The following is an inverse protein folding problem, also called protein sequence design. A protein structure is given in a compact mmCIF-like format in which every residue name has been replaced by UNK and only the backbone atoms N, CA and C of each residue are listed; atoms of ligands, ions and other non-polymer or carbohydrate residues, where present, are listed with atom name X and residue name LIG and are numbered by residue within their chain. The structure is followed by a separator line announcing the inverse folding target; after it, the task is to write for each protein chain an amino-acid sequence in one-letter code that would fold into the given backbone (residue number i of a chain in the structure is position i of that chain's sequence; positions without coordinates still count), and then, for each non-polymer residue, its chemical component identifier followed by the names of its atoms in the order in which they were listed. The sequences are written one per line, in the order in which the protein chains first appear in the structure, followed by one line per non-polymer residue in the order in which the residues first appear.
data_IF_962801502540
#
_entry.id   IF_962801502540
#
_cell.length_a   1.000
_cell.length_b   1.000
_cell.length_c   1.000
_cell.angle_alpha   90.00
_cell.angle_beta   90.00
_cell.angle_gamma   90.00
#
_symmetry.space_group_name_H-M   'P 1'
#
loop_
_entity.id
_entity.type
_entity.pdbx_description
1 polymer ?
#
# COMPACT_ATOMS: atom_id res chain seq x y z
N UNK A 1 27.94 -36.08 -21.53
CA UNK A 1 27.83 -34.81 -21.58
C UNK A 1 26.07 -34.60 -21.61
N UNK A 2 25.65 -33.85 -20.82
CA UNK A 2 24.61 -33.17 -20.75
C UNK A 2 23.55 -32.51 -21.64
N UNK A 3 22.34 -32.80 -21.63
CA UNK A 3 21.31 -32.84 -22.79
C UNK A 3 20.62 -31.53 -22.34
N UNK A 4 20.67 -31.19 -21.50
CA UNK A 4 20.72 -29.61 -20.25
C UNK A 4 21.78 -28.53 -21.65
N UNK A 5 23.09 -28.52 -21.38
CA UNK A 5 23.91 -28.27 -22.70
C UNK A 5 23.88 -28.25 -23.72
N UNK A 6 23.72 -29.23 -24.69
CA UNK A 6 23.04 -29.34 -25.77
C UNK A 6 22.32 -28.25 -26.39
N UNK A 7 21.39 -28.13 -25.55
CA UNK A 7 20.35 -27.33 -25.52
C UNK A 7 20.00 -25.46 -25.14
N UNK A 8 20.93 -25.54 -24.58
CA UNK A 8 21.79 -24.19 -24.24
C UNK A 8 22.62 -23.77 -25.59
N UNK A 9 23.42 -24.51 -26.16
CA UNK A 9 24.13 -23.91 -27.14
C UNK A 9 23.12 -23.83 -28.01
N UNK A 10 22.45 -24.80 -28.77
CA UNK A 10 21.45 -24.47 -30.01
C UNK A 10 20.45 -23.22 -29.15
N UNK A 11 20.01 -22.99 -28.29
CA UNK A 11 19.22 -21.65 -27.93
C UNK A 11 20.07 -20.57 -27.96
N UNK A 12 21.60 -20.73 -27.75
CA UNK A 12 22.39 -19.27 -27.69
C UNK A 12 22.57 -19.03 -28.74
N UNK A 13 22.93 -20.18 -29.91
CA UNK A 13 23.14 -19.85 -31.56
C UNK A 13 21.80 -19.00 -32.05
N UNK A 14 20.82 -19.47 -31.76
CA UNK A 14 19.52 -19.44 -32.83
C UNK A 14 19.07 -17.62 -32.15
N UNK A 15 19.63 -17.58 -30.44
CA UNK A 15 19.61 -16.10 -29.75
C UNK A 15 20.27 -15.16 -30.80
N UNK A 16 22.01 -15.60 -31.05
CA UNK A 16 22.76 -14.74 -31.61
C UNK A 16 21.89 -14.46 -33.06
N UNK A 17 21.62 -15.21 -33.72
CA UNK A 17 21.37 -15.56 -35.20
C UNK A 17 20.35 -13.74 -35.45
N UNK A 18 19.18 -14.21 -34.71
CA UNK A 18 18.09 -13.20 -34.14
C UNK A 18 18.59 -11.64 -33.93
N UNK A 19 19.41 -11.96 -32.84
CA UNK A 19 19.98 -10.46 -32.33
C UNK A 19 20.52 -9.80 -33.94
N UNK A 20 21.72 -10.56 -34.44
CA UNK A 20 22.45 -10.02 -35.71
C UNK A 20 21.21 -9.71 -36.84
N UNK A 21 20.47 -10.12 -37.02
CA UNK A 21 19.46 -9.99 -37.76
C UNK A 21 18.70 -9.08 -37.82
N UNK A 22 18.27 -8.57 -36.55
CA UNK A 22 17.33 -7.36 -35.81
C UNK A 22 18.46 -6.18 -35.75
N UNK A 23 19.97 -6.31 -35.53
CA UNK A 23 20.98 -5.05 -35.47
C UNK A 23 20.97 -4.97 -37.12
N UNK A 24 21.34 -5.74 -38.08
CA UNK A 24 21.44 -5.31 -39.49
C UNK A 24 19.94 -4.48 -39.84
N UNK A 25 18.62 -5.05 -39.68
CA UNK A 25 17.73 -4.19 -40.01
C UNK A 25 17.48 -2.75 -39.23
N UNK A 26 18.34 -2.93 -38.03
CA UNK A 26 18.00 -1.33 -37.35
C UNK A 26 19.16 -0.60 -37.70
N UNK A 27 20.46 -0.94 -38.29
CA UNK A 27 21.51 -0.15 -39.08
C UNK A 27 20.63 0.47 -40.13
N UNK A 28 19.80 -0.45 -41.01
CA UNK A 28 19.47 0.01 -42.27
C UNK A 28 18.47 0.40 -42.39
N UNK A 29 17.20 0.68 -41.01
CA UNK A 29 16.46 1.69 -40.86
C UNK A 29 16.96 2.96 -40.60
N UNK A 30 18.11 3.11 -39.61
CA UNK A 30 18.58 4.44 -38.76
C UNK A 30 19.60 4.91 -39.45
N UNK A 31 20.26 4.34 -40.49
CA UNK A 31 21.67 5.10 -41.23
C UNK A 31 22.89 4.73 -40.37
N UNK A 32 22.94 4.44 -39.57
CA UNK A 32 24.19 4.40 -37.99
C UNK A 32 24.93 3.04 -38.74
N UNK A 33 26.11 3.10 -38.01
CA UNK A 33 26.75 1.83 -38.81
C UNK A 33 26.56 0.47 -37.77
N UNK A 34 26.73 -0.25 -37.92
CA UNK A 34 26.56 -1.63 -37.31
C UNK A 34 26.89 -1.94 -35.72
N UNK A 35 28.28 -1.03 -35.37
CA UNK A 35 28.78 -0.97 -33.97
C UNK A 35 27.54 0.24 -32.92
N UNK A 36 27.31 1.59 -33.88
CA UNK A 36 26.23 2.11 -33.18
C UNK A 36 25.09 1.30 -33.21
N UNK A 37 24.64 0.67 -34.07
CA UNK A 37 22.84 0.18 -34.09
C UNK A 37 22.99 -0.87 -32.59
N UNK A 38 23.89 -1.86 -32.60
CA UNK A 38 24.24 -2.82 -31.74
C UNK A 38 24.19 -2.66 -30.55
N UNK A 39 25.07 -0.78 -30.04
CA UNK A 39 24.86 -0.47 -28.54
C UNK A 39 23.92 0.30 -28.21
N UNK A 40 23.13 0.77 -29.36
CA UNK A 40 22.06 1.29 -29.10
C UNK A 40 20.70 0.53 -29.08
N UNK A 41 20.71 -0.50 -29.65
CA UNK A 41 19.67 -1.79 -29.80
C UNK A 41 20.24 -2.43 -27.97
N UNK A 42 21.29 -2.02 -27.47
CA UNK A 42 21.64 -3.09 -26.59
C UNK A 42 20.80 -2.08 -25.20
N UNK A 43 21.13 -0.84 -25.51
CA UNK A 43 20.66 0.02 -24.44
C UNK A 43 19.35 0.29 -24.24
N UNK A 44 18.32 -0.11 -25.74
CA UNK A 44 17.13 -0.50 -25.34
C UNK A 44 16.14 -1.48 -25.12
N UNK A 45 17.28 -2.73 -25.27
CA UNK A 45 16.51 -3.61 -24.34
C UNK A 45 17.06 -3.65 -22.85
N UNK A 46 18.10 -3.19 -22.34
CA UNK A 46 18.61 -2.83 -21.49
C UNK A 46 17.33 -2.10 -20.24
N UNK A 47 16.83 -0.80 -21.11
CA UNK A 47 15.89 0.09 -20.63
C UNK A 47 14.18 -0.79 -20.83
N UNK A 48 14.32 -1.38 -21.28
CA UNK A 48 13.07 -2.28 -21.75
C UNK A 48 12.75 -3.41 -20.75
N UNK A 49 14.19 -4.17 -20.37
CA UNK A 49 14.14 -5.46 -19.59
C UNK A 49 13.92 -4.34 -17.84
N UNK A 50 14.83 -3.42 -17.76
CA UNK A 50 14.81 -2.41 -16.69
C UNK A 50 13.39 -2.21 -16.04
N UNK A 51 13.31 -1.70 -17.41
CA UNK A 51 11.42 -1.17 -17.08
C UNK A 51 10.51 -2.15 -16.52
N UNK A 52 10.54 -3.15 -17.08
CA UNK A 52 9.43 -4.55 -16.68
C UNK A 52 9.97 -4.99 -15.36
N UNK A 53 11.22 -5.18 -15.00
CA UNK A 53 11.39 -5.38 -13.37
C UNK A 53 10.92 -4.38 -12.61
N UNK A 54 11.16 -3.32 -12.67
CA UNK A 54 10.93 -2.07 -12.23
C UNK A 54 9.46 -1.78 -11.77
N UNK A 55 8.37 -2.25 -12.91
CA UNK A 55 7.03 -2.45 -12.95
C UNK A 55 6.73 -3.61 -11.54
N UNK A 56 7.69 -4.81 -12.06
CA UNK A 56 7.09 -6.17 -11.25
C UNK A 56 7.22 -5.26 -9.51
N UNK A 57 8.13 -4.97 -9.27
CA UNK A 57 8.58 -4.64 -7.85
C UNK A 57 7.50 -3.84 -7.63
N UNK A 58 7.10 -3.01 -8.26
CA UNK A 58 6.02 -1.79 -7.86
C UNK A 58 5.23 -2.75 -7.59
N UNK A 59 4.35 -3.00 -8.55
CA UNK A 59 3.26 -3.95 -8.70
C UNK A 59 3.39 -4.49 -7.14
N UNK A 60 4.62 -5.56 -7.11
CA UNK A 60 4.51 -6.29 -5.28
C UNK A 60 4.35 -5.38 -4.49
N UNK A 61 5.19 -4.01 -4.44
CA UNK A 61 5.19 -3.59 -2.77
C UNK A 61 3.55 -2.79 -3.15
N UNK A 62 3.03 -2.33 -3.95
CA UNK A 62 1.63 -1.86 -4.08
C UNK A 62 0.77 -2.84 -3.26
N UNK A 63 0.73 -4.15 -3.68
CA UNK A 63 -0.09 -5.01 -3.38
C UNK A 63 0.27 -5.55 -1.72
N UNK A 64 1.43 -5.23 -1.33
CA UNK A 64 1.90 -5.52 0.25
C UNK A 64 1.27 -4.08 0.65
N UNK A 65 1.89 -2.59 0.34
CA UNK A 65 1.01 -1.85 0.95
C UNK A 65 -0.78 -1.91 1.03
N UNK A 66 -1.59 -2.19 0.15
CA UNK A 66 -3.11 -2.69 -0.06
C UNK A 66 -3.24 -3.29 1.31
N UNK A 67 -2.51 -4.53 1.30
CA UNK A 67 -2.88 -5.88 2.18
C UNK A 67 -2.38 -5.31 4.20
N UNK A 68 -1.66 -4.46 3.82
CA UNK A 68 -0.85 -3.52 5.14
C UNK A 68 -2.18 -2.32 5.87
N UNK A 69 -2.72 -2.04 4.87
CA UNK A 69 -4.09 -0.96 4.99
C UNK A 69 -5.51 -1.64 5.67
N UNK A 70 -5.47 -2.55 4.93
CA UNK A 70 -6.48 -3.49 5.40
C UNK A 70 -6.22 -4.15 6.69
N UNK A 71 -4.94 -4.71 6.68
CA UNK A 71 -5.00 -5.58 7.90
C UNK A 71 -5.12 -4.21 9.20
N UNK A 72 -4.29 -3.26 9.16
CA UNK A 72 -4.36 -2.03 9.82
C UNK A 72 -6.01 -1.24 10.28
N UNK A 73 -7.04 -1.55 9.09
CA UNK A 73 -8.29 -0.91 9.25
C UNK A 73 -9.24 -1.75 9.84
N UNK A 74 -8.96 -3.28 9.90
CA UNK A 74 -9.58 -4.16 10.64
C UNK A 74 -9.39 -4.16 12.17
N UNK A 75 -7.69 -4.14 12.04
CA UNK A 75 -7.72 -3.72 14.24
C UNK A 75 -8.43 -2.21 14.32
N UNK A 76 -8.20 -1.25 13.65
CA UNK A 76 -9.39 -0.10 14.14
C UNK A 76 -10.60 -0.83 14.26
N UNK A 77 -11.16 -1.26 13.27
CA UNK A 77 -12.31 -1.55 13.36
C UNK A 77 -13.10 -2.70 14.59
N UNK A 78 -12.19 -3.74 14.88
CA UNK A 78 -12.01 -4.74 15.57
C UNK A 78 -12.17 -3.68 17.09
N UNK A 79 -10.81 -2.75 17.61
CA UNK A 79 -10.95 -1.71 18.31
C UNK A 79 -12.01 -1.13 18.48
N UNK A 80 -12.83 -0.42 17.82
CA UNK A 80 -14.55 0.51 17.73
C UNK A 80 -15.16 -0.72 18.21
N UNK A 81 -15.50 -1.87 17.48
CA UNK A 81 -16.18 -3.21 18.03
C UNK A 81 -15.97 -3.39 19.55
N UNK A 82 -15.08 -3.59 20.08
CA UNK A 82 -14.65 -3.28 21.47
C UNK A 82 -15.25 -2.20 22.41
N UNK A 83 -15.05 -0.65 21.80
CA UNK A 83 -15.40 -0.14 22.80
C UNK A 83 -17.14 0.13 22.19
N UNK A 84 -17.57 -0.03 21.21
CA UNK A 84 -18.96 -0.03 21.38
C UNK A 84 -19.66 -1.19 21.92
N UNK A 85 -18.65 -2.35 22.28
CA UNK A 85 -19.18 -3.32 22.75
C UNK A 85 -19.70 -2.95 24.67
N UNK A 86 -18.26 -1.96 25.08
CA UNK A 86 -18.42 -1.67 26.60
C UNK A 86 -18.85 -0.53 26.71
N UNK A 87 -19.22 0.04 26.01
CA UNK A 87 -20.23 1.45 26.19
C UNK A 87 -21.71 1.05 25.92
N UNK A 88 -22.19 -0.25 25.46
CA UNK A 88 -23.24 -0.94 25.31
C UNK A 88 -23.28 -1.94 26.69
N UNK A 89 -22.71 -2.32 27.18
CA UNK A 89 -22.38 -2.54 28.29
C UNK A 89 -22.76 -1.91 29.54
N UNK A 90 -22.24 -0.21 29.45
CA UNK A 90 -22.19 0.43 30.53
C UNK A 90 -23.77 0.51 30.26
N UNK A 91 -23.73 0.85 29.46
CA UNK A 91 -25.38 1.43 29.15
C UNK A 91 -26.72 0.85 29.56
N UNK A 92 -26.13 -0.59 29.30
CA UNK A 92 -27.29 -2.04 29.73
C UNK A 92 -27.71 -2.15 31.39
N UNK A 93 -26.42 -1.74 32.40
CA UNK A 93 -26.67 -2.08 33.38
C UNK A 93 -26.91 -0.58 34.25
N UNK A 94 -27.68 0.58 33.79
CA UNK A 94 -28.53 1.48 34.53
C UNK A 94 -29.85 0.67 35.12
N UNK A 95 -29.94 0.12 36.43
CA UNK A 95 -31.16 -0.34 37.23
C UNK A 95 -32.18 0.65 37.36
N UNK A 96 -33.48 0.58 36.85
CA UNK A 96 -34.62 1.28 37.79
C UNK A 96 -35.22 2.60 36.75
N UNK A 97 -36.06 2.43 36.67
CA UNK A 97 -37.01 3.48 36.58
C UNK A 97 -36.74 4.67 35.27
N UNK A 98 -37.25 4.43 34.05
CA UNK A 98 -37.79 5.46 33.34
C UNK A 98 -38.33 4.67 31.51
N UNK A 99 -38.49 3.57 31.94
CA UNK A 99 -39.37 3.00 30.31
C UNK A 99 -40.58 3.67 30.44
N UNK A 100 -40.70 5.34 30.11
CA UNK A 100 -41.64 5.67 29.40
C UNK A 100 -40.84 7.15 28.87
N UNK A 101 -41.08 6.98 27.51
CA UNK A 101 -41.16 7.94 26.67
C UNK A 101 -40.68 7.90 25.18
N UNK A 102 -41.79 7.42 24.35
CA UNK A 102 -41.85 8.22 23.01
C UNK A 102 -40.73 7.39 22.18
N UNK A 103 -41.51 6.93 20.91
CA UNK A 103 -40.62 6.98 20.00
C UNK A 103 -39.85 7.93 19.24
N UNK A 104 -39.86 9.24 20.12
CA UNK A 104 -38.76 10.04 19.77
C UNK A 104 -37.73 10.54 20.64
N UNK A 105 -37.65 10.02 21.91
CA UNK A 105 -36.54 9.33 23.04
C UNK A 105 -35.63 8.89 23.13
N UNK A 106 -36.34 7.76 21.90
CA UNK A 106 -35.26 6.48 21.37
C UNK A 106 -33.98 7.55 20.20
N UNK A 107 -33.91 8.30 20.34
CA UNK A 107 -32.89 9.16 19.12
C UNK A 107 -32.13 10.04 20.38
N UNK A 108 -32.72 11.03 22.01
CA UNK A 108 -31.80 11.51 22.15
C UNK A 108 -31.11 10.25 23.75
N UNK A 109 -31.23 9.82 23.85
CA UNK A 109 -30.52 8.79 25.19
C UNK A 109 -29.49 8.19 23.74
N UNK A 110 -29.28 8.17 23.11
CA UNK A 110 -27.89 7.99 21.98
C UNK A 110 -27.02 9.32 22.57
N UNK A 111 -27.22 10.31 23.07
CA UNK A 111 -25.65 11.13 23.21
C UNK A 111 -24.40 10.29 24.04
N UNK A 112 -24.18 9.11 24.23
CA UNK A 112 -23.12 8.31 24.81
C UNK A 112 -22.41 8.30 23.89
N UNK A 113 -22.79 8.45 23.02
CA UNK A 113 -20.99 7.79 21.70
C UNK A 113 -20.37 8.97 21.57
N UNK A 114 -18.99 8.53 21.83
CA UNK A 114 -18.07 8.61 22.74
C UNK A 114 -17.43 9.94 21.08
N UNK A 115 -16.79 10.58 21.47
CA UNK A 115 -15.77 11.57 20.01
C UNK A 115 -15.35 10.53 19.02
N UNK A 116 -14.90 9.21 19.61
CA UNK A 116 -14.40 8.15 18.67
C UNK A 116 -15.44 7.87 17.71
N UNK A 117 -16.86 7.90 17.85
CA UNK A 117 -17.63 7.60 16.71
C UNK A 117 -17.48 8.20 15.70
N UNK A 118 -17.75 9.78 16.14
CA UNK A 118 -17.22 11.19 14.99
C UNK A 118 -15.96 11.00 14.45
N UNK A 119 -14.99 10.90 15.39
CA UNK A 119 -14.03 10.60 14.19
C UNK A 119 -14.12 9.01 12.85
N UNK A 120 -15.08 8.10 13.28
CA UNK A 120 -15.53 6.84 12.63
C UNK A 120 -16.47 7.17 11.33
N UNK A 121 -17.41 7.98 11.88
CA UNK A 121 -18.52 7.92 11.26
C UNK A 121 -18.17 9.30 9.84
N UNK A 122 -17.58 10.12 10.81
CA UNK A 122 -16.65 11.05 9.59
C UNK A 122 -16.28 10.51 8.33
N UNK A 123 -16.52 10.21 7.22
CA UNK A 123 -16.38 9.89 5.75
C UNK A 123 -14.74 9.48 5.55
N UNK A 124 -14.18 10.19 6.58
CA UNK A 124 -12.82 9.83 6.75
C UNK A 124 -11.93 8.65 6.61
N UNK A 125 -11.88 8.12 5.52
CA UNK A 125 -11.05 6.71 4.73
C UNK A 125 -9.55 7.06 5.55
N UNK A 126 -9.18 8.11 5.94
CA UNK A 126 -7.74 8.43 6.37
C UNK A 126 -7.49 8.05 8.23
N UNK A 127 -8.17 7.20 9.18
CA UNK A 127 -8.08 6.88 10.01
C UNK A 127 -6.75 6.13 10.58
N UNK A 128 -5.78 6.14 9.14
CA UNK A 128 -4.73 5.68 8.84
C UNK A 128 -3.53 6.93 9.32
N UNK A 129 -3.98 8.25 8.75
CA UNK A 129 -3.42 9.32 9.11
C UNK A 129 -3.39 10.02 10.50
N UNK A 130 -4.38 9.89 11.24
CA UNK A 130 -5.09 10.36 12.38
C UNK A 130 -4.62 9.51 13.97
N UNK A 131 -4.07 8.44 13.65
CA UNK A 131 -3.72 7.51 14.97
C UNK A 131 -3.71 8.05 16.30
N UNK A 132 -2.49 9.01 15.91
CA UNK A 132 -2.21 10.31 17.65
C UNK A 132 -3.91 10.41 18.00
N UNK A 133 -4.89 10.65 17.39
CA UNK A 133 -6.31 11.32 17.79
C UNK A 133 -7.03 9.95 18.35
N UNK A 134 -6.63 8.91 17.58
CA UNK A 134 -7.67 7.48 18.06
C UNK A 134 -7.15 7.01 19.20
N UNK A 135 -5.84 7.27 19.73
CA UNK A 135 -5.13 6.34 20.45
C UNK A 135 -5.62 7.86 21.47
N UNK A 136 -5.35 8.93 21.74
CA UNK A 136 -5.70 9.67 22.56
C UNK A 136 -7.09 9.47 22.84
N UNK A 137 -8.54 9.46 21.81
CA UNK A 137 -9.79 9.55 22.56
C UNK A 137 -10.06 7.75 22.94
N UNK A 138 -9.25 7.04 22.84
CA UNK A 138 -9.31 6.03 23.47
C UNK A 138 -8.58 5.64 24.79
N UNK A 139 -7.33 6.63 24.92
CA UNK A 139 -6.88 6.88 26.77
C UNK A 139 -7.78 7.32 27.26
N UNK A 140 -8.43 8.33 26.52
CA UNK A 140 -9.89 9.28 27.39
C UNK A 140 -11.10 7.93 28.20
N UNK A 141 -11.56 7.39 27.32
CA UNK A 141 -12.11 6.51 27.32
C UNK A 141 -11.93 5.40 28.35
N UNK A 142 -10.59 4.98 28.37
CA UNK A 142 -10.15 4.18 29.38
C UNK A 142 -9.97 5.04 30.69
N UNK A 143 -9.42 6.26 30.52
CA UNK A 143 -9.58 7.05 32.02
C UNK A 143 -11.09 7.03 32.62
N UNK A 144 -12.08 7.27 31.69
CA UNK A 144 -13.27 7.60 31.97
C UNK A 144 -14.23 6.15 32.69
N UNK A 145 -14.02 5.00 32.01
CA UNK A 145 -14.52 3.79 32.12
C UNK A 145 -13.65 2.80 33.25
N UNK A 146 -12.04 3.30 33.68
CA UNK A 146 -11.31 2.61 34.58
C UNK A 146 -11.13 1.11 33.75
N UNK A 147 -11.04 0.64 32.74
CA UNK A 147 -11.26 -0.42 31.96
C UNK A 147 -10.53 -0.24 30.99
N UNK A 148 -9.27 -1.30 30.77
CA UNK A 148 -8.19 -1.37 29.61
C UNK A 148 -9.12 -1.72 28.16
N UNK A 149 -9.34 -1.33 27.33
CA UNK A 149 -9.27 -1.10 25.99
C UNK A 149 -8.57 -1.59 24.98
N UNK A 150 -7.09 -1.09 25.56
CA UNK A 150 -6.30 -0.66 24.03
C UNK A 150 -4.94 -1.46 24.70
N UNK A 151 -4.63 -2.44 24.35
CA UNK A 151 -3.27 -3.23 25.40
C UNK A 151 -2.30 -2.71 24.48
N UNK A 152 -1.11 -2.26 24.97
CA UNK A 152 0.50 -1.53 24.65
C UNK A 152 0.63 -2.71 23.40
N UNK A 153 -0.02 -4.29 23.84
CA UNK A 153 0.76 -5.11 22.59
C UNK A 153 -0.24 -4.89 20.89
N UNK A 154 -1.32 -3.91 21.10
CA UNK A 154 -2.48 -3.64 20.18
C UNK A 154 -1.80 -2.79 19.67
N UNK A 155 -1.08 -1.47 20.37
CA UNK A 155 -0.65 -0.57 19.85
C UNK A 155 0.56 -0.63 19.16
N UNK A 156 1.69 -1.67 19.32
CA UNK A 156 2.88 -1.85 18.87
C UNK A 156 2.52 -2.50 18.04
N UNK A 157 1.91 -3.33 17.38
CA UNK A 157 1.14 -3.78 15.85
C UNK A 157 0.34 -3.16 15.17
N UNK A 158 -0.26 -1.99 15.67
CA UNK A 158 -0.78 -1.04 14.67
C UNK A 158 0.50 0.02 14.15
N UNK A 159 1.29 0.16 15.11
CA UNK A 159 2.44 0.93 15.11
C UNK A 159 3.73 0.12 13.39
N UNK A 160 3.75 -0.78 13.84
CA UNK A 160 4.74 -1.70 12.81
C UNK A 160 3.43 -1.58 11.69
N UNK A 161 2.08 -2.04 11.36
CA UNK A 161 1.84 -2.11 10.07
C UNK A 161 1.47 -0.39 10.18
N UNK A 162 1.21 1.19 10.24
CA UNK A 162 2.04 2.08 10.23
C UNK A 162 3.12 2.15 9.00
N UNK A 163 4.35 2.17 9.96
CA UNK A 163 5.64 1.74 9.89
C UNK A 163 5.70 1.21 8.13
N UNK A 164 5.38 -0.07 7.96
CA UNK A 164 5.13 -0.66 6.63
C UNK A 164 4.43 0.13 5.91
N UNK A 165 3.09 1.06 6.10
CA UNK A 165 2.30 1.40 5.23
C UNK A 165 3.73 2.92 4.53
N UNK A 166 3.92 3.73 5.70
CA UNK A 166 4.94 4.46 5.55
C UNK A 166 5.71 4.58 4.37
N UNK A 167 6.72 3.60 4.60
CA UNK A 167 7.89 2.94 4.11
C UNK A 167 7.34 2.72 2.77
N UNK A 168 6.33 1.91 2.36
CA UNK A 168 5.85 1.57 1.05
C UNK A 168 5.54 2.82 0.24
N UNK A 169 4.94 4.01 1.30
CA UNK A 169 4.69 5.33 0.72
C UNK A 169 5.79 6.14 0.22
N UNK A 170 6.87 6.24 0.79
CA UNK A 170 8.34 6.43 0.40
C UNK A 170 8.79 5.93 -1.07
N UNK A 171 8.91 4.46 -0.87
CA UNK A 171 9.21 3.74 -1.79
C UNK A 171 8.57 4.17 -3.07
N UNK A 172 7.42 3.91 -3.05
CA UNK A 172 6.27 4.31 -4.22
C UNK A 172 6.80 5.86 -5.12
N UNK A 173 6.75 6.93 -3.72
CA UNK A 173 7.65 8.38 -3.96
C UNK A 173 8.77 8.23 -4.91
N UNK A 174 9.84 7.56 -4.46
CA UNK A 174 11.03 7.30 -5.42
C UNK A 174 10.95 6.84 -6.57
N UNK A 175 10.25 5.30 -6.61
CA UNK A 175 10.09 4.89 -7.69
C UNK A 175 9.31 6.07 -8.95
N UNK A 176 8.43 6.71 -8.27
CA UNK A 176 7.95 8.01 -9.29
C UNK A 176 8.88 9.08 -9.88
N UNK A 177 9.61 9.28 -9.06
CA UNK A 177 11.14 10.44 -9.37
C UNK A 177 11.95 9.62 -10.20
N UNK A 178 12.25 8.24 -10.33
CA UNK A 178 13.09 7.54 -11.04
C UNK A 178 12.31 7.41 -12.53
N UNK A 179 10.88 6.99 -12.58
CA UNK A 179 10.25 6.90 -13.66
C UNK A 179 10.23 8.20 -14.66
N UNK A 180 9.93 9.46 -13.64
CA UNK A 180 10.28 10.61 -14.32
C UNK A 180 11.53 10.96 -15.08
N UNK A 181 12.71 10.72 -14.27
CA UNK A 181 13.65 10.91 -14.49
C UNK A 181 14.69 9.73 -15.72
N UNK A 182 13.70 8.79 -16.36
CA UNK A 182 14.14 7.95 -17.18
C UNK A 182 13.24 8.31 -18.59
N UNK A 183 11.97 8.63 -18.15
CA UNK A 183 11.30 9.48 -19.36
C UNK A 183 11.87 10.76 -19.65
N UNK A 184 11.97 11.95 -18.79
CA UNK A 184 13.25 13.26 -19.30
C UNK A 184 14.41 12.32 -19.70
N UNK A 185 15.23 11.71 -19.09
CA UNK A 185 16.34 11.35 -20.10
C UNK A 185 16.09 10.76 -21.72
N UNK A 186 15.34 9.93 -21.57
CA UNK A 186 14.81 9.56 -22.71
C UNK A 186 14.43 11.01 -23.80
N UNK A 187 13.15 11.91 -23.41
CA UNK A 187 13.46 12.91 -24.03
C UNK A 187 14.75 13.78 -24.56
N UNK A 188 15.23 14.20 -23.43
CA UNK A 188 16.84 14.44 -24.08
C UNK A 188 17.63 14.08 -24.85
N UNK A 189 17.78 12.54 -25.17
CA UNK A 189 18.37 11.54 -26.34
C UNK A 189 17.39 11.74 -27.84
N UNK A 190 16.36 12.19 -27.70
CA UNK A 190 15.35 12.39 -29.08
C UNK A 190 15.93 13.78 -29.45
N UNK A 191 16.07 15.02 -28.95
CA UNK A 191 16.02 16.44 -29.13
C UNK A 191 17.26 16.81 -28.56
#
# INVERSE_FOLDING_TARGET
MDQVQIYRDIFLEKAGIVIDRAIVIFSRITGMSYEASQILLLVIICYIVGLRILVKIHRKLFRRKINAQKECTLEYDNILYLIAQEEYKTNSVLPGDQRESSAAGQREGWKGFSPIHELFNAKHKDYLQHHTLIIDSIRKLEAETKHILFTPEMEKEILKLRKKIATANIIQKIFGILISLATAGLYLLFW
#
